data_IF_149469160910
#
_entry.id   IF_149469160910
#
_cell.length_a   1.000
_cell.length_b   1.000
_cell.length_c   1.000
_cell.angle_alpha   90.00
_cell.angle_beta   90.00
_cell.angle_gamma   90.00
#
_symmetry.space_group_name_H-M   'P 1'
#
loop_
_entity.id
_entity.type
_entity.pdbx_description
1 polymer ?
#
# COMPACT_ATOMS: atom_id res chain seq x y z
N UNK A 1 8.96 22.62 -9.75
CA UNK A 1 8.22 21.69 -10.59
C UNK A 1 7.60 21.79 -10.57
N UNK A 2 6.48 21.96 -11.31
CA UNK A 2 5.26 22.12 -11.48
C UNK A 2 4.79 20.17 -11.00
N UNK A 3 4.05 19.82 -10.58
CA UNK A 3 3.59 18.40 -9.88
C UNK A 3 2.74 18.05 -10.45
N UNK A 4 2.80 17.13 -11.71
CA UNK A 4 1.82 16.36 -12.14
C UNK A 4 0.80 16.18 -11.75
N UNK A 5 -0.28 16.76 -11.59
CA UNK A 5 -1.83 15.50 -10.45
C UNK A 5 -0.76 14.18 -10.59
N UNK A 6 -1.80 13.56 -9.40
CA UNK A 6 -1.68 12.24 -9.21
C UNK A 6 -3.35 11.45 -10.35
N UNK A 7 -2.91 10.83 -11.19
CA UNK A 7 -3.36 9.94 -12.19
C UNK A 7 -4.75 9.19 -10.74
N UNK A 8 -4.43 8.41 -10.19
CA UNK A 8 -4.65 7.58 -9.42
C UNK A 8 -3.97 7.80 -7.81
N UNK A 9 -5.69 7.65 -7.04
CA UNK A 9 -5.20 7.71 -5.79
C UNK A 9 -5.65 6.52 -4.99
N UNK A 10 -5.30 6.15 -4.14
CA UNK A 10 -5.63 4.91 -3.53
C UNK A 10 -5.39 5.16 -1.84
N UNK A 11 -6.09 4.73 -0.55
CA UNK A 11 -6.57 5.16 0.23
C UNK A 11 -6.81 4.02 1.28
N UNK A 12 -5.92 3.62 2.10
CA UNK A 12 -6.34 1.82 2.85
C UNK A 12 -6.04 2.39 4.54
N UNK A 13 -6.90 2.18 5.16
CA UNK A 13 -7.02 2.79 6.50
C UNK A 13 -7.39 1.06 7.57
N UNK A 14 -6.39 0.69 8.01
CA UNK A 14 -6.74 -0.14 9.14
C UNK A 14 -7.04 0.41 10.21
N UNK A 15 -8.76 0.31 11.03
CA UNK A 15 -8.98 0.95 12.18
C UNK A 15 -8.69 0.39 13.30
N UNK A 16 -8.41 -1.04 13.26
CA UNK A 16 -7.92 -1.78 14.55
C UNK A 16 -6.11 -1.04 14.57
N UNK A 17 -5.68 -0.96 14.03
CA UNK A 17 -4.21 -0.66 14.14
C UNK A 17 -4.44 0.92 14.06
N UNK A 18 -5.49 1.82 13.82
CA UNK A 18 -5.66 3.06 13.27
C UNK A 18 -4.44 3.62 11.91
N UNK A 19 -3.86 2.56 11.50
CA UNK A 19 -2.72 2.87 10.90
C UNK A 19 -3.26 3.23 8.99
N UNK A 20 -3.25 4.33 8.30
CA UNK A 20 -2.90 4.54 6.99
C UNK A 20 -1.80 4.44 6.03
N UNK A 21 -2.68 3.91 4.88
CA UNK A 21 -1.52 4.18 3.84
C UNK A 21 -2.43 4.77 2.71
N UNK A 22 -1.59 5.86 2.31
CA UNK A 22 -1.98 6.49 1.15
C UNK A 22 -0.78 5.90 0.06
N UNK A 23 -1.82 6.19 -0.78
CA UNK A 23 -0.60 5.91 -2.38
C UNK A 23 -0.92 6.81 -3.64
N UNK A 24 -0.10 7.54 -3.97
CA UNK A 24 -0.29 8.64 -5.67
C UNK A 24 0.21 7.89 -6.52
N UNK A 25 -0.27 7.91 -7.68
CA UNK A 25 0.59 7.37 -8.84
C UNK A 25 0.17 8.47 -10.02
N UNK A 26 1.50 9.10 -10.00
CA UNK A 26 1.87 10.04 -11.39
C UNK A 26 2.29 9.84 -12.56
N UNK A 27 1.82 9.78 -13.70
CA UNK A 27 1.99 9.17 -14.83
C UNK A 27 3.36 9.78 -15.09
N UNK A 28 4.05 8.30 -15.39
CA UNK A 28 5.54 8.81 -15.91
C UNK A 28 5.88 6.87 -16.71
N UNK A 29 5.38 7.56 -18.19
CA UNK A 29 5.64 6.73 -19.15
C UNK A 29 7.13 6.19 -19.35
N UNK A 30 7.30 4.91 -19.33
CA UNK A 30 8.78 4.52 -19.82
C UNK A 30 9.01 4.70 -20.68
N UNK A 31 10.44 4.28 -21.22
CA UNK A 31 10.87 4.71 -22.52
C UNK A 31 10.30 4.27 -23.70
N UNK A 32 10.09 3.13 -23.25
CA UNK A 32 9.39 1.99 -24.21
C UNK A 32 7.73 2.20 -24.08
N UNK A 33 7.49 3.53 -23.94
CA UNK A 33 5.85 3.54 -23.58
C UNK A 33 4.90 2.55 -22.74
N UNK A 34 5.99 1.60 -21.53
CA UNK A 34 5.22 1.44 -20.97
C UNK A 34 4.45 2.10 -19.85
N UNK A 35 3.08 1.73 -19.69
CA UNK A 35 2.44 2.71 -18.43
C UNK A 35 2.97 2.23 -16.82
N UNK A 36 4.01 3.07 -16.65
CA UNK A 36 4.72 3.46 -15.33
C UNK A 36 4.05 4.66 -14.51
N UNK A 37 4.12 4.86 -13.45
CA UNK A 37 3.32 5.67 -12.44
C UNK A 37 4.31 5.88 -11.21
N UNK A 38 5.07 7.34 -11.16
CA UNK A 38 6.01 7.61 -10.51
C UNK A 38 4.93 7.31 -9.07
N UNK A 39 5.40 6.92 -7.63
CA UNK A 39 4.80 6.23 -6.85
C UNK A 39 5.21 7.64 -5.60
N UNK A 40 4.16 8.17 -4.59
CA UNK A 40 3.99 8.34 -4.10
C UNK A 40 3.68 7.73 -2.78
N UNK A 41 4.13 7.68 -1.45
CA UNK A 41 3.60 7.15 -0.19
C UNK A 41 3.41 8.12 0.74
N UNK A 42 2.09 8.10 1.30
CA UNK A 42 2.00 10.01 2.00
C UNK A 42 2.30 11.10 1.81
N UNK A 43 2.21 11.36 0.91
CA UNK A 43 2.58 12.77 -0.09
C UNK A 43 4.33 12.68 -0.45
N UNK A 44 5.14 11.64 0.09
CA UNK A 44 6.19 11.77 0.04
C UNK A 44 6.75 10.69 -1.27
N UNK A 45 7.65 11.04 -1.76
CA UNK A 45 8.57 9.91 -3.20
C UNK A 45 8.69 8.43 -2.28
N UNK A 46 8.16 7.65 -2.95
CA UNK A 46 8.40 6.09 -2.36
C UNK A 46 9.80 5.93 -2.89
N UNK A 47 10.63 5.20 -1.20
CA UNK A 47 11.90 5.53 -1.48
C UNK A 47 12.30 4.06 -2.27
N UNK A 48 11.82 3.03 -1.84
CA UNK A 48 11.98 1.69 -2.45
C UNK A 48 11.27 0.93 -3.69
N UNK A 49 10.32 2.01 -4.47
CA UNK A 49 9.62 1.96 -5.51
C UNK A 49 9.19 2.97 -6.15
N UNK A 50 10.11 3.74 -6.52
CA UNK A 50 10.18 4.83 -7.16
C UNK A 50 9.32 5.31 -8.57
N UNK A 51 8.77 4.46 -9.19
CA UNK A 51 7.99 3.92 -10.10
C UNK A 51 7.86 2.71 -9.92
N UNK A 52 6.50 1.86 -10.54
CA UNK A 52 5.66 0.85 -10.66
C UNK A 52 4.42 1.40 -12.02
N UNK A 53 4.08 -0.21 -12.32
CA UNK A 53 2.83 -0.72 -12.75
C UNK A 53 1.99 -0.36 -11.89
N UNK A 54 0.34 -0.53 -12.22
CA UNK A 54 -0.45 -0.54 -11.93
C UNK A 54 -0.30 -2.00 -11.20
N UNK A 55 -0.18 -3.20 -11.44
CA UNK A 55 -0.05 -4.58 -10.69
C UNK A 55 0.85 -4.62 -10.10
N UNK A 56 1.42 -3.89 -9.87
CA UNK A 56 3.38 -3.85 -9.00
C UNK A 56 2.68 -3.26 -8.01
N UNK A 57 1.71 -2.26 -7.81
CA UNK A 57 1.27 -1.51 -6.67
C UNK A 57 0.38 -2.18 -6.30
N UNK A 58 -0.42 -2.85 -6.92
CA UNK A 58 -1.95 -3.94 -6.28
C UNK A 58 -1.19 -4.66 -5.42
N UNK A 59 0.05 -5.75 -6.02
CA UNK A 59 0.23 -6.65 -5.91
C UNK A 59 1.16 -6.33 -4.23
N UNK A 60 1.84 -5.53 -4.17
CA UNK A 60 2.82 -5.00 -2.47
C UNK A 60 1.43 -4.31 -2.16
N UNK A 61 0.13 -3.73 -2.69
CA UNK A 61 -0.78 -3.40 -1.45
C UNK A 61 -1.65 -4.68 -1.08
N UNK A 62 -1.51 -5.51 -1.82
CA UNK A 62 -2.17 -7.33 -1.20
C UNK A 62 -1.39 -7.33 -0.21
N UNK A 63 0.12 -7.75 -0.34
CA UNK A 63 1.14 -8.02 0.69
C UNK A 63 1.04 -7.50 2.16
N UNK A 64 1.09 -5.80 2.03
CA UNK A 64 1.33 -5.14 3.35
C UNK A 64 -0.68 -5.30 3.80
N UNK A 65 -1.88 -5.33 3.01
CA UNK A 65 -2.94 -5.62 4.22
C UNK A 65 -2.72 -6.99 4.38
N UNK A 66 -2.14 -7.85 3.54
CA UNK A 66 -1.89 -9.86 4.55
C UNK A 66 -1.38 -9.48 5.70
N UNK A 67 -0.06 -8.82 5.78
CA UNK A 67 0.71 -8.52 6.51
C UNK A 67 0.22 -8.06 7.83
N UNK A 68 -0.66 -6.96 7.71
CA UNK A 68 -1.10 -6.04 8.77
C UNK A 68 -2.15 -7.11 9.19
N UNK A 69 -3.37 -8.00 8.82
CA UNK A 69 -4.17 -8.74 9.33
C UNK A 69 -3.75 -9.81 10.05
N UNK A 70 -2.45 -10.17 9.38
CA UNK A 70 -1.86 -11.19 10.07
C UNK A 70 -1.03 -11.08 11.38
N UNK A 71 -0.57 -9.83 11.29
CA UNK A 71 -0.06 -9.21 12.90
C UNK A 71 -1.23 -9.09 13.89
N UNK A 72 -2.29 -8.77 13.56
CA UNK A 72 -4.19 -8.65 14.46
C UNK A 72 -4.13 -9.99 14.87
N UNK A 73 -3.85 -11.27 14.34
CA UNK A 73 -4.14 -12.19 14.83
C UNK A 73 -2.71 -13.19 15.60
N UNK A 74 -1.53 -12.44 15.50
CA UNK A 74 -0.42 -12.77 16.31
C UNK A 74 -0.35 -11.89 17.26
N UNK A 75 -1.09 -10.61 17.72
CA UNK A 75 -0.52 -9.40 18.69
C UNK A 75 -1.45 -10.35 20.15
N UNK A 76 -1.00 -9.87 21.44
CA UNK A 76 -1.47 -10.20 22.40
C UNK A 76 -2.83 -10.50 22.59
N UNK A 77 -3.92 -9.78 22.24
CA UNK A 77 -4.77 -10.06 22.17
C UNK A 77 -5.35 -11.07 20.64
N UNK A 78 -4.53 -12.03 20.32
CA UNK A 78 -4.83 -12.78 19.37
C UNK A 78 -4.51 -14.13 19.84
N UNK A 79 -4.19 -14.12 20.49
CA UNK A 79 -3.75 -15.68 21.39
C UNK A 79 -4.91 -15.92 22.45
N UNK A 80 -6.21 -14.77 22.41
CA UNK A 80 -7.56 -15.61 23.30
C UNK A 80 -8.47 -16.32 22.16
N UNK A 81 -8.46 -15.66 21.18
CA UNK A 81 -9.35 -16.03 19.81
C UNK A 81 -9.19 -17.55 19.40
N UNK A 82 -8.29 -17.97 19.61
CA UNK A 82 -7.68 -19.50 19.23
C UNK A 82 -7.89 -20.67 20.25
N UNK A 83 -8.75 -20.49 21.83
CA UNK A 83 -8.86 -21.39 22.35
C UNK A 83 -10.01 -22.22 21.60
N UNK A 84 -10.18 -23.60 21.39
CA UNK A 84 -11.05 -23.88 21.00
C UNK A 84 -11.80 -24.29 22.45
N UNK A 85 -13.23 -23.75 22.22
CA UNK A 85 -14.52 -24.25 23.35
C UNK A 85 -14.26 -25.46 23.61
N UNK A 86 -14.36 -26.03 24.81
CA UNK A 86 -14.05 -27.27 25.31
C UNK A 86 -15.47 -27.67 25.75
#
# INVERSE_FOLDING_TARGET
MPTSPARFRISIKDQHTRTGLKVELIDAPGPWGERRYKVRLNGKPAAKVPEATLSEVFDRLRRWTVSRAERDVTGPYGREMNRPVA
#
